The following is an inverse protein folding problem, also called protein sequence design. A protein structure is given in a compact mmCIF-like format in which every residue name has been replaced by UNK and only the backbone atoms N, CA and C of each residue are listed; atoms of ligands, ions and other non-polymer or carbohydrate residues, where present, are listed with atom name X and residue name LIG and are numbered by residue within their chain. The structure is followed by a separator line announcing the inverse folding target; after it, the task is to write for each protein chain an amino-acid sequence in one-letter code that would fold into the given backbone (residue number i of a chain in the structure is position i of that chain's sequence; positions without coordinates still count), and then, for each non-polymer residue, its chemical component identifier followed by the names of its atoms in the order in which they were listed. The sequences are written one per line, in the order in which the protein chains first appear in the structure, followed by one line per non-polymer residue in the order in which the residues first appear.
data_IF_708250176788
#
_entry.id   IF_708250176788
#
_cell.length_a   1.000
_cell.length_b   1.000
_cell.length_c   1.000
_cell.angle_alpha   90.00
_cell.angle_beta   90.00
_cell.angle_gamma   90.00
#
_symmetry.space_group_name_H-M   'P 1'
#
loop_
_entity.id
_entity.type
_entity.pdbx_description
1 polymer ?
#
# COMPACT_ATOMS: atom_id res chain seq x y z
N UNK A 1 3.63 8.51 -15.07
CA UNK A 1 2.51 7.05 -15.64
C UNK A 1 3.95 6.20 -15.74
N UNK A 2 3.78 4.89 -15.07
CA UNK A 2 4.99 3.33 -14.87
C UNK A 2 3.90 2.89 -15.43
N UNK A 3 3.96 2.62 -17.11
CA UNK A 3 4.03 1.29 -17.63
C UNK A 3 4.87 0.23 -17.71
N UNK A 4 6.01 0.57 -16.94
CA UNK A 4 6.67 -0.71 -16.13
C UNK A 4 5.99 -1.62 -14.97
N UNK A 5 5.41 -1.08 -13.99
CA UNK A 5 4.97 -1.52 -13.25
C UNK A 5 3.64 -2.27 -13.39
N UNK A 6 2.70 -1.94 -14.13
CA UNK A 6 1.71 -2.93 -14.94
C UNK A 6 2.42 -4.06 -15.64
N UNK A 7 3.32 -3.88 -16.08
CA UNK A 7 4.07 -5.20 -17.20
C UNK A 7 4.88 -5.62 -15.83
N UNK A 8 5.18 -5.55 -15.12
CA UNK A 8 5.70 -6.59 -14.18
C UNK A 8 4.11 -6.92 -13.39
N UNK A 9 3.20 -6.39 -12.96
CA UNK A 9 2.08 -7.72 -12.63
C UNK A 9 1.42 -8.24 -12.85
N UNK A 10 1.78 -8.37 -14.73
CA UNK A 10 1.57 -9.02 -15.96
C UNK A 10 2.59 -10.40 -15.78
N UNK A 11 3.85 -10.02 -15.52
CA UNK A 11 4.58 -11.46 -15.79
C UNK A 11 5.77 -10.85 -15.04
N UNK A 12 5.80 -11.23 -13.52
CA UNK A 12 6.47 -10.61 -12.33
C UNK A 12 7.71 -11.81 -12.19
N UNK A 13 7.74 -12.97 -13.05
CA UNK A 13 8.81 -13.92 -13.33
C UNK A 13 10.03 -13.49 -14.34
N UNK A 14 9.45 -12.50 -14.79
CA UNK A 14 10.21 -11.99 -16.25
C UNK A 14 10.63 -10.45 -16.37
N UNK A 15 9.86 -9.50 -14.64
CA UNK A 15 10.47 -7.99 -14.69
C UNK A 15 10.78 -7.86 -13.34
N UNK A 16 11.95 -7.06 -13.10
CA UNK A 16 11.84 -6.47 -11.90
C UNK A 16 11.07 -5.33 -11.56
N UNK A 17 10.76 -5.23 -9.75
CA UNK A 17 10.28 -3.94 -9.90
C UNK A 17 11.58 -2.79 -9.69
N UNK A 18 11.37 -1.34 -10.67
CA UNK A 18 11.64 -0.44 -9.79
C UNK A 18 11.94 0.16 -8.77
N UNK A 19 12.62 0.32 -7.92
CA UNK A 19 12.98 1.13 -6.63
C UNK A 19 11.81 2.23 -6.89
N UNK A 20 11.83 3.03 -7.81
CA UNK A 20 11.00 4.15 -8.23
C UNK A 20 9.25 3.95 -8.10
N UNK A 21 9.38 2.77 -8.53
CA UNK A 21 7.94 2.13 -8.39
C UNK A 21 7.41 1.98 -7.43
N UNK A 22 7.96 1.76 -6.04
CA UNK A 22 7.44 1.07 -4.99
C UNK A 22 6.88 2.15 -4.37
N UNK A 23 6.92 3.28 -4.36
CA UNK A 23 5.41 3.92 -3.81
C UNK A 23 4.31 3.70 -4.57
N UNK A 24 3.99 3.89 -5.85
CA UNK A 24 3.42 3.74 -6.37
C UNK A 24 2.53 2.31 -5.95
N UNK A 25 3.60 1.38 -5.89
CA UNK A 25 3.16 -0.06 -6.09
C UNK A 25 2.12 -0.15 -4.72
N UNK A 26 2.64 0.11 -3.60
CA UNK A 26 2.22 0.13 -2.21
C UNK A 26 1.20 1.02 -1.89
N UNK A 27 0.91 1.94 -2.82
CA UNK A 27 -0.32 2.76 -3.08
C UNK A 27 -1.38 2.03 -3.74
N UNK A 28 -1.13 1.47 -4.98
CA UNK A 28 -2.18 0.78 -5.89
C UNK A 28 -2.40 -0.33 -5.41
N UNK A 29 -1.83 -0.91 -3.85
CA UNK A 29 -2.58 -1.97 -3.22
C UNK A 29 -2.99 -1.47 -2.48
N UNK A 30 -2.96 -0.66 -1.97
CA UNK A 30 -3.89 0.03 -0.75
C UNK A 30 -5.23 0.59 -1.19
N UNK A 31 -4.76 0.99 -2.62
CA UNK A 31 -6.43 1.99 -3.06
C UNK A 31 -7.37 0.16 -3.75
N UNK A 32 -6.56 -0.60 -3.96
CA UNK A 32 -7.09 -2.33 -4.17
C UNK A 32 -8.28 -2.51 -3.18
N UNK A 33 -7.67 -2.68 -1.99
CA UNK A 33 -8.06 -3.12 -0.40
C UNK A 33 -8.66 -2.46 0.07
N UNK A 34 -8.81 -1.11 0.05
CA UNK A 34 -10.00 0.03 0.73
C UNK A 34 -11.23 -0.15 -0.65
N UNK A 35 -11.17 -0.41 -1.71
CA UNK A 35 -12.78 -0.87 -2.38
C UNK A 35 -13.10 -1.75 -2.28
N UNK A 36 -12.21 -3.45 -1.74
CA UNK A 36 -12.89 -4.45 -2.02
C UNK A 36 -12.14 -5.72 -0.93
N UNK A 37 -11.74 -5.10 -0.27
CA UNK A 37 -10.41 -5.61 0.63
C UNK A 37 -10.62 -5.59 2.30
N UNK A 38 -9.54 -5.82 2.83
CA UNK A 38 -9.99 -5.83 4.35
C UNK A 38 -9.80 -4.45 5.06
N UNK A 39 -9.50 -3.64 3.93
CA UNK A 39 -8.91 -2.10 4.15
C UNK A 39 -9.86 -1.54 4.14
N UNK A 40 -11.13 -1.29 3.69
CA UNK A 40 -12.72 -0.86 3.44
C UNK A 40 -13.15 -0.30 4.72
N UNK A 41 -13.07 -0.81 5.88
CA UNK A 41 -13.43 -0.49 7.19
C UNK A 41 -12.79 0.64 7.78
N UNK A 42 -10.88 0.27 7.40
CA UNK A 42 -10.09 1.02 8.05
C UNK A 42 -9.64 2.48 7.14
N UNK A 43 -9.73 2.30 6.33
CA UNK A 43 -9.67 3.28 4.82
C UNK A 43 -10.60 3.66 4.04
N UNK A 44 -12.03 4.00 4.56
CA UNK A 44 -13.35 4.39 3.30
C UNK A 44 -12.98 5.33 2.29
N UNK A 45 -12.23 6.22 3.09
CA UNK A 45 -12.25 7.29 1.79
C UNK A 45 -10.70 7.78 1.55
N UNK A 46 -10.93 8.43 0.46
CA UNK A 46 -9.99 8.85 -0.87
C UNK A 46 -8.63 10.34 0.19
N UNK A 47 -9.51 10.62 1.10
CA UNK A 47 -8.66 11.65 1.91
C UNK A 47 -8.02 11.16 2.28
N UNK A 48 -8.09 9.59 3.22
CA UNK A 48 -7.38 8.65 4.11
C UNK A 48 -6.07 8.35 3.38
N UNK A 49 -6.26 8.11 1.84
CA UNK A 49 -5.04 7.59 0.94
C UNK A 49 -4.35 8.52 1.23
N UNK A 50 -4.67 9.77 0.63
CA UNK A 50 -3.70 10.85 0.39
C UNK A 50 -2.83 11.19 1.69
N UNK A 51 -3.79 11.00 2.77
CA UNK A 51 -2.93 11.34 4.06
C UNK A 51 -1.77 10.23 4.21
N UNK A 52 -2.01 9.11 4.17
CA UNK A 52 -0.80 8.31 4.20
C UNK A 52 0.24 8.30 3.03
N UNK A 53 -0.74 9.12 1.93
CA UNK A 53 0.80 9.20 1.27
C UNK A 53 1.59 10.38 1.16
N UNK A 54 0.63 11.53 1.57
CA UNK A 54 1.59 13.05 2.15
C UNK A 54 2.79 12.46 2.98
N UNK A 55 2.23 11.65 4.45
CA UNK A 55 2.97 11.37 5.84
C UNK A 55 4.22 10.64 4.83
N UNK A 56 4.11 9.07 4.24
CA UNK A 56 4.75 8.63 4.23
C UNK A 56 6.38 9.42 3.42
N UNK A 57 5.75 9.84 2.28
CA UNK A 57 6.74 10.59 1.02
C UNK A 57 6.54 11.86 1.63
N UNK A 58 6.19 12.61 2.13
CA UNK A 58 6.89 14.35 2.32
C UNK A 58 6.24 15.33 1.20
N UNK A 59 4.74 14.37 0.91
CA UNK A 59 4.54 15.33 0.19
C UNK A 59 3.08 16.33 0.73
N UNK A 60 3.23 17.44 -0.31
CA UNK A 60 1.88 18.53 -0.32
C UNK A 60 0.44 17.55 -0.69
N UNK A 61 -0.37 18.35 -0.37
CA UNK A 61 -1.63 17.59 -0.10
C UNK A 61 -2.51 17.64 -2.00
N UNK A 62 -1.82 18.27 -2.83
CA UNK A 62 -1.52 18.35 -4.30
C UNK A 62 -1.28 17.19 -5.12
N UNK A 63 0.18 17.36 -4.18
CA UNK A 63 1.24 15.76 -4.66
C UNK A 63 0.42 14.41 -4.48
N UNK A 64 -0.02 14.37 -3.00
CA UNK A 64 -0.89 13.05 -2.43
C UNK A 64 -1.94 13.27 -3.47
N UNK A 65 -2.96 13.93 -3.80
CA UNK A 65 -3.92 13.79 -4.45
C UNK A 65 -3.44 13.32 -6.10
N UNK A 66 -2.03 13.65 -6.46
CA UNK A 66 -1.52 13.75 -7.93
C UNK A 66 -1.00 12.21 -7.86
N UNK A 67 -0.41 11.39 -6.69
CA UNK A 67 -0.05 10.04 -6.50
C UNK A 67 -1.22 9.11 -6.23
N UNK A 68 -2.52 9.45 -5.65
CA UNK A 68 -3.17 8.30 -5.57
C UNK A 68 -4.13 8.65 -6.84
N UNK A 69 -4.26 9.48 -8.07
CA UNK A 69 -4.61 9.21 -8.98
C UNK A 69 -3.65 8.10 -9.88
N UNK A 70 -2.28 8.29 -9.43
CA UNK A 70 -1.17 7.47 -10.46
C UNK A 70 -2.09 6.33 -9.86
N UNK A 71 -1.97 5.56 -8.44
CA UNK A 71 -2.37 4.62 -7.97
C UNK A 71 -3.74 3.96 -8.56
N UNK A 72 -4.62 4.57 -8.36
CA UNK A 72 -6.16 4.41 -9.17
C UNK A 72 -5.70 4.04 -10.66
N UNK A 73 -5.26 4.68 -11.25
CA UNK A 73 -4.95 3.89 -12.35
C UNK A 73 -3.99 3.11 -12.48
N UNK A 74 -3.36 2.52 -11.52
CA UNK A 74 -2.13 1.34 -12.06
C UNK A 74 -3.82 0.65 -11.47
N UNK A 75 -4.00 0.42 -10.33
CA UNK A 75 -4.85 -0.63 -9.67
C UNK A 75 -6.14 -0.83 -10.41
N UNK A 76 -6.63 0.06 -11.36
CA UNK A 76 -7.53 -0.27 -12.47
C UNK A 76 -7.31 -1.15 -13.48
N UNK A 77 -5.38 -1.13 -13.87
CA UNK A 77 -5.21 -1.63 -14.83
C UNK A 77 -4.38 -2.83 -14.73
N UNK A 78 -4.49 -3.67 -13.47
CA UNK A 78 -4.12 -4.97 -13.10
C UNK A 78 -4.83 -5.73 -13.66
N UNK A 79 -3.88 -7.05 -13.96
CA UNK A 79 -4.87 -8.11 -15.14
C UNK A 79 -6.07 -8.59 -13.41
N UNK A 80 -7.13 -9.36 -14.07
CA UNK A 80 -8.00 -10.02 -13.16
C UNK A 80 -7.47 -11.08 -12.82
N UNK A 81 -7.55 -11.38 -11.42
CA UNK A 81 -7.13 -12.80 -11.11
C UNK A 81 -5.68 -12.52 -10.57
N UNK A 82 -5.21 -11.16 -10.64
CA UNK A 82 -3.54 -10.86 -10.24
C UNK A 82 -3.23 -10.86 -8.85
N UNK A 83 -2.77 -12.17 -8.29
CA UNK A 83 -2.36 -12.06 -6.66
C UNK A 83 -1.12 -10.48 -6.27
N UNK A 84 -1.52 -9.47 -6.54
CA UNK A 84 -1.08 -8.57 -6.78
C UNK A 84 -0.50 -8.36 -5.28
N UNK A 85 -0.96 -8.68 -4.27
CA UNK A 85 -0.37 -9.09 -2.69
C UNK A 85 0.70 -9.55 -2.66
N UNK A 86 0.59 -11.45 -3.26
CA UNK A 86 1.97 -11.60 -3.32
C UNK A 86 2.96 -10.86 -3.92
N UNK A 87 2.92 -10.58 -5.25
CA UNK A 87 4.06 -9.80 -6.03
C UNK A 87 4.66 -8.71 -5.27
N UNK A 88 4.01 -7.63 -4.87
CA UNK A 88 4.10 -6.63 -3.46
C UNK A 88 5.13 -6.91 -2.39
N UNK A 89 4.73 -8.17 -1.65
CA UNK A 89 5.48 -8.94 -0.76
C UNK A 89 6.61 -9.74 -1.18
N UNK A 90 6.73 -10.12 -2.46
CA UNK A 90 7.79 -10.68 -2.86
C UNK A 90 9.20 -9.74 -3.78
N UNK A 91 8.24 -8.43 -3.85
CA UNK A 91 9.51 -7.60 -4.42
C UNK A 91 9.60 -6.23 -3.75
N UNK A 92 9.02 -5.88 -2.94
CA UNK A 92 9.42 -4.25 -2.58
C UNK A 92 9.84 -4.98 -0.92
N UNK A 93 10.92 -4.17 -0.21
CA UNK A 93 11.56 -4.58 0.95
C UNK A 93 10.33 -4.70 2.07
N UNK A 94 11.10 -5.63 2.50
CA UNK A 94 10.22 -5.70 3.95
C UNK A 94 9.69 -4.15 4.88
N UNK A 95 11.14 -3.45 4.82
CA UNK A 95 11.20 -2.32 5.81
C UNK A 95 10.26 -1.59 5.29
N UNK A 96 10.52 -1.52 3.57
CA UNK A 96 9.26 -0.64 3.33
C UNK A 96 8.03 -0.86 2.94
N UNK A 97 7.73 -2.26 3.11
CA UNK A 97 6.11 -2.20 3.37
C UNK A 97 6.48 -2.37 4.79
N UNK A 98 6.99 -2.15 5.68
CA UNK A 98 6.60 -2.02 7.37
C UNK A 98 6.30 -0.67 7.59
N UNK A 99 7.29 0.51 6.92
CA UNK A 99 7.21 1.65 6.94
C UNK A 99 5.66 2.26 6.84
N UNK A 100 5.35 1.89 5.26
CA UNK A 100 4.16 2.28 4.56
C UNK A 100 2.88 1.14 5.86
N UNK A 101 2.83 0.46 6.01
CA UNK A 101 1.54 0.03 6.54
C UNK A 101 1.33 0.50 8.46
N UNK A 102 2.80 1.21 9.06
CA UNK A 102 2.87 1.75 10.03
C UNK A 102 2.01 3.18 9.77
N UNK A 103 2.31 3.36 9.08
CA UNK A 103 1.60 4.87 8.40
C UNK A 103 0.30 4.90 8.05
N UNK A 104 0.01 3.94 7.97
CA UNK A 104 -1.58 3.73 7.33
C UNK A 104 -1.79 3.24 8.83
N UNK A 105 -1.71 2.61 9.59
CA UNK A 105 -2.56 2.61 10.98
C UNK A 105 -2.61 3.69 11.62
N UNK A 106 -1.34 4.91 11.78
CA UNK A 106 -1.30 5.82 12.32
C UNK A 106 -2.67 7.00 11.41
N UNK A 107 -2.75 6.84 10.11
CA UNK A 107 -3.62 7.50 9.64
C UNK A 107 -4.83 7.23 9.95
N UNK A 108 -5.07 5.99 9.99
CA UNK A 108 -6.28 5.34 9.85
C UNK A 108 -7.48 5.92 11.44
N UNK A 109 -5.78 5.42 12.83
CA UNK A 109 -6.71 6.30 13.50
C UNK A 109 -7.88 5.67 14.58
N UNK A 110 -8.88 5.22 14.00
CA UNK A 110 -10.38 4.66 14.35
C UNK A 110 -9.75 3.33 14.79
N UNK A 111 -8.81 2.37 14.30
CA UNK A 111 -8.99 0.99 14.37
C UNK A 111 -7.84 0.36 15.35
N UNK A 112 -7.74 0.96 15.86
CA UNK A 112 -6.26 0.76 16.72
C UNK A 112 -6.33 -0.78 17.85
N UNK A 113 -7.47 -1.81 17.34
CA UNK A 113 -6.94 -2.86 18.31
C UNK A 113 -6.10 -4.06 17.36
N UNK A 114 -5.33 -4.81 18.38
CA UNK A 114 -4.39 -5.76 17.76
C UNK A 114 -5.18 -6.54 16.66
N UNK A 115 -6.21 -6.89 16.45
CA UNK A 115 -6.97 -7.68 14.99
C UNK A 115 -6.64 -6.54 13.73
N UNK A 116 -6.95 -5.61 13.31
CA UNK A 116 -6.71 -4.00 12.50
C UNK A 116 -5.15 -4.59 12.27
N UNK A 117 -4.55 -4.24 13.39
CA UNK A 117 -3.06 -4.26 12.75
C UNK A 117 -2.44 -5.53 12.23
N UNK A 118 -2.84 -7.13 12.98
CA UNK A 118 -2.40 -7.88 12.30
C UNK A 118 -3.23 -7.96 11.29
N UNK A 119 -4.37 -7.57 10.81
CA UNK A 119 -4.73 -7.48 9.39
C UNK A 119 -4.06 -6.67 8.32
N UNK A 120 -3.85 -5.29 8.72
CA UNK A 120 -2.66 -4.63 7.92
C UNK A 120 -1.21 -5.52 7.64
N UNK A 121 -0.93 -5.77 8.87
CA UNK A 121 0.28 -6.83 8.69
C UNK A 121 0.04 -7.63 7.81
N UNK A 122 -0.48 -8.79 7.69
CA UNK A 122 -1.08 -10.11 6.52
C UNK A 122 -0.99 -9.20 5.27
N UNK A 123 -1.68 -7.80 5.29
CA UNK A 123 -2.07 -7.74 3.67
C UNK A 123 -0.36 -7.28 3.03
N UNK A 124 0.16 -6.53 4.10
CA UNK A 124 1.71 -6.07 3.26
C UNK A 124 2.51 -7.33 3.57
N UNK A 125 1.95 -8.77 3.74
CA UNK A 125 2.74 -10.02 4.00
C UNK A 125 4.11 -9.17 4.62
N UNK A 126 3.45 -8.65 6.16
CA UNK A 126 4.49 -9.00 7.28
C UNK A 126 4.04 -10.21 8.40
N UNK A 127 5.09 -10.32 9.10
CA UNK A 127 4.70 -11.27 9.99
C UNK A 127 4.20 -11.11 11.06
N UNK A 128 3.28 -11.77 12.34
CA UNK A 128 2.38 -11.36 13.13
C UNK A 128 3.36 -10.29 14.02
N UNK A 129 2.91 -9.21 14.72
CA UNK A 129 3.80 -8.20 15.67
C UNK A 129 4.36 -7.37 15.04
N UNK A 130 5.09 -7.32 13.58
CA UNK A 130 5.48 -6.53 13.20
C UNK A 130 5.42 -5.12 13.00
N UNK A 131 3.98 -4.83 13.24
CA UNK A 131 3.26 -3.62 13.47
C UNK A 131 2.95 -3.68 15.26
N UNK A 132 2.78 -4.46 16.19
CA UNK A 132 2.99 -4.33 17.76
C UNK A 132 3.85 -3.21 17.93
N UNK A 133 5.19 -3.27 17.56
CA UNK A 133 6.47 -2.55 18.33
C UNK A 133 6.31 -0.69 17.96
N UNK A 134 5.17 -0.42 17.26
CA UNK A 134 5.31 1.11 17.05
C UNK A 134 4.35 1.50 18.58
N UNK A 135 5.00 1.41 20.00
CA UNK A 135 4.65 2.34 20.99
C UNK A 135 5.36 3.36 20.79
N UNK A 136 5.36 4.67 20.54
CA UNK A 136 5.74 5.91 21.56
C UNK A 136 7.26 5.93 21.13
N UNK A 137 7.22 6.87 20.50
CA UNK A 137 8.14 8.09 20.42
C UNK A 137 7.86 9.17 19.91
#
# INVERSE_FOLDING_TARGET
MSMRLIFWASRPDAAWLDPADTPVALGALTVRLSSEGVLAELLPVAERIDAVLAHRYDLTRREAAEMRRICEDVAARLPPGCDYQRLVAQHVPAEERAAFAHCLLHVAAAGRGPRAAASVARTFGLPDGALASADIA
#
